data_IF_709298833145
#
_entry.id   IF_709298833145
#
_cell.length_a   1.000
_cell.length_b   1.000
_cell.length_c   1.000
_cell.angle_alpha   90.00
_cell.angle_beta   90.00
_cell.angle_gamma   90.00
#
_symmetry.space_group_name_H-M   'P 1'
#
loop_
_entity.id
_entity.type
_entity.pdbx_description
1 polymer ?
#
# COMPACT_ATOMS: atom_id res chain seq x y z
N UNK A 1 -19.49 3.56 27.01
CA UNK A 1 -18.52 2.33 26.43
C UNK A 1 -18.07 2.28 24.87
N UNK A 2 -17.49 3.38 24.64
CA UNK A 2 -16.89 3.69 23.17
C UNK A 2 -15.70 3.86 22.62
N UNK A 3 -14.51 4.18 23.73
CA UNK A 3 -13.68 4.48 23.39
C UNK A 3 -12.32 4.01 23.05
N UNK A 4 -12.78 2.64 23.67
CA UNK A 4 -11.65 1.40 23.63
C UNK A 4 -11.52 0.99 21.89
N UNK A 5 -12.52 0.60 21.44
CA UNK A 5 -12.97 0.11 20.41
C UNK A 5 -12.35 0.99 18.63
N UNK A 6 -12.42 2.27 19.04
CA UNK A 6 -12.10 3.44 18.23
C UNK A 6 -10.47 3.29 18.50
N UNK A 7 -9.68 2.99 19.67
CA UNK A 7 -8.52 3.14 19.74
C UNK A 7 -7.79 1.90 18.78
N UNK A 8 -8.52 0.26 19.63
CA UNK A 8 -7.60 -0.71 18.39
C UNK A 8 -7.91 -0.58 16.83
N UNK A 9 -8.92 -0.02 16.52
CA UNK A 9 -9.02 0.63 14.94
C UNK A 9 -8.16 1.43 14.61
N UNK A 10 -7.41 2.21 15.27
CA UNK A 10 -6.52 3.25 14.98
C UNK A 10 -5.21 2.08 14.93
N UNK A 11 -5.19 1.88 15.83
CA UNK A 11 -3.98 0.68 16.49
C UNK A 11 -3.37 -0.04 14.94
N UNK A 12 -4.62 -0.87 14.58
CA UNK A 12 -4.58 -1.72 13.32
C UNK A 12 -4.34 -1.46 12.32
N UNK A 13 -4.99 0.39 12.11
CA UNK A 13 -4.69 0.53 10.80
C UNK A 13 -2.83 1.31 10.59
N UNK A 14 -2.65 1.58 11.86
CA UNK A 14 -0.96 1.83 11.55
C UNK A 14 -0.09 0.70 11.54
N UNK A 15 -0.68 -0.53 12.15
CA UNK A 15 0.22 -1.47 11.75
C UNK A 15 0.09 -1.79 10.27
N UNK A 16 -1.00 -2.19 10.11
CA UNK A 16 -0.99 -2.37 8.86
C UNK A 16 -0.18 -1.76 7.49
N UNK A 17 -0.59 -0.35 7.68
CA UNK A 17 0.20 0.71 6.90
C UNK A 17 1.42 0.36 7.26
N UNK A 18 2.15 0.15 8.40
CA UNK A 18 3.55 -0.15 8.35
C UNK A 18 4.03 -1.71 7.87
N UNK A 19 2.88 -3.05 7.73
CA UNK A 19 3.16 -3.54 7.00
C UNK A 19 3.26 -3.78 5.75
N UNK A 20 2.38 -2.87 4.90
CA UNK A 20 2.29 -2.29 3.57
C UNK A 20 3.12 -2.09 3.24
N UNK A 21 4.16 -1.09 3.88
CA UNK A 21 5.00 0.13 3.71
C UNK A 21 6.36 -0.88 3.19
N UNK A 22 6.56 -1.75 4.62
CA UNK A 22 7.82 -2.78 4.81
C UNK A 22 7.84 -3.49 3.43
N UNK A 23 6.58 -3.92 3.03
CA UNK A 23 6.73 -5.12 1.97
C UNK A 23 6.83 -4.52 0.60
N UNK A 24 6.12 -3.11 0.18
CA UNK A 24 6.44 -2.74 -0.81
C UNK A 24 8.09 -2.05 -0.79
N UNK A 25 8.35 -1.83 0.24
CA UNK A 25 9.70 -1.36 -0.03
C UNK A 25 11.21 -2.26 0.24
N UNK A 26 10.83 -3.70 0.47
CA UNK A 26 11.39 -5.13 -0.30
C UNK A 26 11.31 -5.42 -1.32
N UNK A 27 9.90 -5.14 -2.20
CA UNK A 27 10.04 -5.37 -3.07
C UNK A 27 10.03 -3.77 -4.16
N UNK A 28 11.10 -3.07 -4.28
CA UNK A 28 10.85 -1.91 -5.10
C UNK A 28 12.10 -2.56 -5.72
N UNK A 29 11.61 -2.36 -7.32
CA UNK A 29 12.05 -2.16 -8.63
C UNK A 29 11.01 -3.69 -9.28
N UNK A 30 10.30 -4.53 -8.51
CA UNK A 30 9.88 -5.66 -8.67
C UNK A 30 8.16 -5.44 -9.55
N UNK A 31 7.83 -6.21 -9.98
CA UNK A 31 6.34 -6.29 -10.29
C UNK A 31 5.33 -6.57 -9.41
N UNK A 32 4.02 -6.02 -8.73
CA UNK A 32 3.42 -6.34 -7.96
C UNK A 32 1.80 -6.15 -8.09
N UNK A 33 0.73 -6.76 -7.87
CA UNK A 33 -0.62 -6.79 -7.93
C UNK A 33 -0.91 -6.28 -6.69
N UNK A 34 -1.45 -4.65 -6.39
CA UNK A 34 -2.14 -3.96 -5.86
C UNK A 34 -3.23 -3.68 -6.14
N UNK A 35 -3.88 -4.20 -4.85
CA UNK A 35 -5.55 -4.17 -4.74
C UNK A 35 -5.80 -2.57 -3.96
N UNK A 36 -6.64 -1.76 -4.32
CA UNK A 36 -6.83 -0.75 -3.44
C UNK A 36 -8.41 -1.01 -3.76
N UNK A 37 -8.87 0.24 -2.70
CA UNK A 37 -10.62 0.37 -2.27
C UNK A 37 -10.95 0.29 -4.08
N UNK A 38 -10.28 1.37 -5.05
CA UNK A 38 -11.11 1.47 -6.59
C UNK A 38 -10.72 0.41 -7.42
N UNK A 39 -10.00 -0.54 -6.99
CA UNK A 39 -9.37 -1.53 -8.07
C UNK A 39 -8.26 -2.31 -8.02
N UNK A 40 -7.60 -3.09 -8.80
CA UNK A 40 -6.63 -3.56 -8.79
C UNK A 40 -5.59 -2.91 -10.04
N UNK A 41 -4.09 -3.19 -9.59
CA UNK A 41 -3.34 -2.57 -10.45
C UNK A 41 -2.22 -3.45 -10.77
N UNK A 42 -1.36 -3.61 -11.50
CA UNK A 42 -0.14 -4.22 -12.00
C UNK A 42 0.75 -3.65 -12.52
N UNK A 43 1.64 -3.16 -11.80
CA UNK A 43 2.85 -2.27 -11.97
C UNK A 43 4.22 -2.75 -11.41
N UNK A 44 5.00 -2.06 -11.60
CA UNK A 44 6.28 -2.20 -11.15
C UNK A 44 6.48 -0.86 -9.86
N UNK A 45 6.78 -1.20 -8.87
CA UNK A 45 6.74 -0.50 -7.75
C UNK A 45 8.26 0.25 -7.78
N UNK A 46 8.10 1.58 -8.05
CA UNK A 46 9.36 2.49 -8.33
C UNK A 46 9.92 2.60 -7.18
N UNK A 47 9.08 3.63 -6.83
CA UNK A 47 9.92 3.90 -5.13
C UNK A 47 8.55 4.05 -4.05
N UNK A 48 8.52 4.05 -3.09
CA UNK A 48 8.08 4.64 -1.72
C UNK A 48 8.09 6.12 -1.25
N UNK A 49 7.36 7.22 -0.86
CA UNK A 49 7.73 8.17 -0.62
C UNK A 49 6.93 8.68 0.37
N UNK A 50 7.33 8.55 1.92
CA UNK A 50 6.49 8.58 3.46
C UNK A 50 5.08 7.97 3.23
N UNK A 51 3.88 8.09 3.40
CA UNK A 51 2.47 7.60 2.53
C UNK A 51 2.53 6.95 0.94
N UNK A 52 2.84 7.51 0.56
CA UNK A 52 3.00 7.39 -0.87
C UNK A 52 4.05 6.28 -2.04
N UNK A 53 3.38 5.35 -2.75
CA UNK A 53 3.71 3.76 -3.73
C UNK A 53 3.52 4.82 -4.88
N UNK A 54 4.81 4.43 -5.31
CA UNK A 54 4.77 4.71 -6.74
C UNK A 54 4.94 3.95 -7.57
N UNK A 55 4.12 3.47 -8.97
CA UNK A 55 3.58 2.27 -9.06
C UNK A 55 3.75 2.66 -10.98
N UNK A 56 4.87 2.38 -11.77
CA UNK A 56 5.05 2.29 -12.95
C UNK A 56 3.98 1.35 -13.98
N UNK A 57 3.26 1.88 -14.72
CA UNK A 57 2.25 0.90 -15.05
C UNK A 57 2.35 1.52 -16.80
N UNK A 58 2.98 0.42 -17.65
CA UNK A 58 3.32 1.47 -19.12
C UNK A 58 4.09 2.61 -19.26
N UNK A 59 4.22 2.97 -19.67
CA UNK A 59 4.42 4.29 -19.97
C UNK A 59 4.28 5.58 -18.49
N UNK A 60 3.12 5.36 -17.92
CA UNK A 60 2.61 6.25 -16.70
C UNK A 60 3.24 5.33 -15.27
N UNK A 61 3.48 6.85 -14.56
CA UNK A 61 3.45 6.93 -12.59
C UNK A 61 2.20 7.31 -12.71
N UNK A 62 1.43 5.83 -11.51
CA UNK A 62 0.64 6.11 -10.91
C UNK A 62 1.07 6.17 -9.20
N UNK A 63 0.19 6.97 -8.70
CA UNK A 63 0.72 7.50 -7.15
C UNK A 63 -0.43 7.09 -6.60
N UNK A 64 0.08 6.05 -5.19
CA UNK A 64 -1.51 5.69 -4.78
C UNK A 64 -0.87 5.71 -2.92
N UNK A 65 -1.61 5.97 -2.63
CA UNK A 65 -1.63 6.49 -0.68
C UNK A 65 -1.48 5.01 0.10
N UNK A 66 -0.89 4.56 0.60
CA UNK A 66 -0.81 3.42 1.45
C UNK A 66 -1.90 3.33 2.29
N UNK A 67 -2.83 4.15 2.91
CA UNK A 67 -3.55 4.11 3.51
C UNK A 67 -5.06 2.80 2.89
N UNK A 68 -4.92 3.43 1.71
CA UNK A 68 -5.92 2.90 0.36
C UNK A 68 -5.72 1.37 0.11
N UNK A 69 -4.62 0.99 0.00
CA UNK A 69 -4.03 0.34 -0.54
C UNK A 69 -4.40 -1.43 0.39
N UNK A 70 -5.20 -2.12 0.22
CA UNK A 70 -5.77 -3.43 0.74
C UNK A 70 -4.78 -4.39 1.03
N UNK A 71 -3.98 -4.79 -0.48
CA UNK A 71 -3.07 -6.05 -0.68
C UNK A 71 -2.02 -5.78 -1.39
N UNK A 72 -1.40 -6.15 -1.38
CA UNK A 72 -0.33 -6.24 -2.37
C UNK A 72 0.75 -7.45 -2.20
N UNK A 73 0.80 -8.62 -3.30
CA UNK A 73 1.17 -9.75 -3.49
C UNK A 73 2.23 -9.73 -4.85
N UNK A 74 3.21 -10.45 -5.00
CA UNK A 74 4.36 -10.57 -5.90
C UNK A 74 3.16 -11.81 -6.88
N UNK A 75 3.19 -11.45 -8.09
CA UNK A 75 2.30 -12.34 -9.23
C UNK A 75 3.12 -13.86 -8.88
#
# INVERSE_FOLDING_TARGET
MFQLASLWRKIRSSSRRRATRNMVKKNLGTFLIVQTVDGVYYGKMERVWDEEVFISIGDRIYVVHIKDIEGVGPK
#
